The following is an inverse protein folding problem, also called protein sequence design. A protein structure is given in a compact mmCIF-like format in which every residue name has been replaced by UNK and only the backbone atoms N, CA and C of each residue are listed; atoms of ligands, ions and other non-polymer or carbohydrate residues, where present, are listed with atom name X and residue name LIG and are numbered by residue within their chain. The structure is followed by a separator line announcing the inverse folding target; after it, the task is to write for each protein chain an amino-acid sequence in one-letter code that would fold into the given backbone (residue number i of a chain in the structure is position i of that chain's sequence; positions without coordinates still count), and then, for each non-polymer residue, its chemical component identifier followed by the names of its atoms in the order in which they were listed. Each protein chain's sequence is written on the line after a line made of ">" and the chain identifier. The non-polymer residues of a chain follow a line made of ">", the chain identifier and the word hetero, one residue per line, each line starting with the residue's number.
data_IF_805441848403
#
_entry.id   IF_805441848403
#
_cell.length_a   1.000
_cell.length_b   1.000
_cell.length_c   1.000
_cell.angle_alpha   90.00
_cell.angle_beta   90.00
_cell.angle_gamma   90.00
#
_symmetry.space_group_name_H-M   'P 1'
#
loop_
_entity.id
_entity.type
_entity.pdbx_description
1 polymer ?
#
# COMPACT_ATOMS: atom_id res chain seq x y z
N UNK A 1 20.85 -27.85 6.67
CA UNK A 1 21.30 -25.96 6.84
C UNK A 1 21.11 -25.59 8.03
N UNK A 2 22.07 -24.73 8.15
CA UNK A 2 21.88 -24.11 9.54
C UNK A 2 21.70 -23.16 9.88
N UNK A 3 21.04 -22.42 10.84
CA UNK A 3 20.06 -21.25 11.04
C UNK A 3 20.74 -20.20 10.25
N UNK A 4 22.33 -19.92 10.77
CA UNK A 4 23.05 -18.51 9.94
C UNK A 4 22.96 -18.70 8.79
N UNK A 5 23.26 -20.45 8.07
CA UNK A 5 22.67 -20.15 6.49
C UNK A 5 21.55 -19.80 5.79
N UNK A 6 20.83 -19.83 6.83
CA UNK A 6 18.95 -19.52 6.23
C UNK A 6 19.35 -17.64 6.18
N UNK A 7 19.69 -17.76 7.62
CA UNK A 7 19.29 -15.70 8.15
C UNK A 7 20.57 -15.31 6.81
N UNK A 8 21.48 -15.81 6.80
CA UNK A 8 22.44 -15.08 5.30
C UNK A 8 21.63 -14.85 3.99
N UNK A 9 20.84 -15.95 4.30
CA UNK A 9 19.67 -16.05 2.60
C UNK A 9 18.78 -15.20 2.26
N UNK A 10 18.05 -14.75 3.92
CA UNK A 10 17.12 -13.92 3.94
C UNK A 10 17.96 -12.59 3.76
N UNK A 11 18.71 -12.20 4.30
CA UNK A 11 19.50 -11.05 4.36
C UNK A 11 19.92 -10.75 2.51
N UNK A 12 20.52 -11.68 2.07
CA UNK A 12 20.62 -11.38 0.56
C UNK A 12 19.30 -11.34 -0.29
N UNK A 13 18.32 -11.93 0.12
CA UNK A 13 16.89 -11.65 -0.73
C UNK A 13 16.45 -10.31 -0.59
N UNK A 14 16.15 -9.54 1.11
CA UNK A 14 16.06 -8.68 1.05
C UNK A 14 17.08 -7.21 0.29
N UNK A 15 18.03 -7.22 0.32
CA UNK A 15 18.88 -6.59 -0.40
C UNK A 15 18.59 -6.56 -2.07
N UNK A 16 18.45 -7.97 -2.59
CA UNK A 16 18.24 -8.13 -3.83
C UNK A 16 16.67 -7.91 -4.42
N UNK A 17 15.77 -7.72 -3.22
CA UNK A 17 14.23 -6.94 -3.41
C UNK A 17 14.12 -5.31 -3.43
N UNK A 18 15.40 -5.07 -2.31
CA UNK A 18 15.35 -3.24 -2.43
C UNK A 18 15.86 -3.12 -3.36
N UNK A 19 16.77 -3.60 -4.34
CA UNK A 19 17.73 -3.34 -5.65
C UNK A 19 16.26 -3.25 -6.30
N UNK A 20 15.61 -4.59 -6.89
CA UNK A 20 15.01 -4.61 -7.83
C UNK A 20 13.80 -3.49 -7.55
N UNK A 21 12.88 -2.77 -6.31
CA UNK A 21 12.36 -2.06 -6.40
C UNK A 21 12.93 -0.34 -6.69
N UNK A 22 13.83 -0.38 -7.10
CA UNK A 22 15.07 1.11 -7.36
C UNK A 22 14.37 1.29 -9.05
N UNK A 23 14.57 0.00 -9.70
CA UNK A 23 13.75 0.33 -11.08
C UNK A 23 12.55 0.16 -11.06
N UNK A 24 12.31 1.60 -11.79
CA UNK A 24 11.55 2.51 -12.25
C UNK A 24 10.24 1.50 -13.42
N UNK A 25 11.13 0.69 -14.25
CA UNK A 25 10.47 -0.40 -14.97
C UNK A 25 9.66 -1.27 -14.47
N UNK A 26 10.50 -1.65 -13.21
CA UNK A 26 10.34 -2.84 -12.81
C UNK A 26 8.55 -2.74 -11.70
N UNK A 27 8.86 -1.47 -11.28
CA UNK A 27 7.70 -0.99 -10.48
C UNK A 27 6.22 -0.61 -11.09
N UNK A 28 6.74 -0.26 -12.50
CA UNK A 28 5.62 -0.13 -13.36
C UNK A 28 4.93 -1.68 -14.36
N UNK A 29 5.73 -2.72 -13.77
CA UNK A 29 5.30 -3.73 -14.49
C UNK A 29 4.36 -4.75 -14.21
N UNK A 30 3.13 -4.56 -14.89
CA UNK A 30 1.91 -5.44 -14.24
C UNK A 30 2.20 -6.74 -13.67
N UNK A 31 3.33 -7.69 -14.52
CA UNK A 31 3.44 -8.92 -13.86
C UNK A 31 4.24 -8.54 -12.37
N UNK A 32 4.99 -7.80 -11.83
CA UNK A 32 6.16 -7.32 -10.88
C UNK A 32 4.93 -6.85 -9.37
N UNK A 33 4.16 -5.93 -9.97
CA UNK A 33 2.53 -5.44 -9.36
C UNK A 33 2.10 -6.84 -8.17
N UNK A 34 1.82 -7.40 -9.66
CA UNK A 34 0.70 -8.81 -9.21
C UNK A 34 1.49 -9.72 -8.13
N UNK A 35 2.67 -9.93 -8.76
CA UNK A 35 3.39 -10.68 -7.85
C UNK A 35 3.70 -9.69 -6.30
N UNK A 36 3.64 -8.98 -5.99
CA UNK A 36 4.24 -8.22 -4.77
C UNK A 36 3.01 -8.13 -4.31
N UNK A 37 1.37 -8.00 -4.98
CA UNK A 37 0.28 -8.31 -4.23
C UNK A 37 -0.47 -9.72 -4.02
N UNK A 38 0.42 -10.69 -4.51
CA UNK A 38 -0.50 -11.90 -4.42
C UNK A 38 0.95 -12.22 -3.09
N UNK A 39 2.14 -11.22 -3.07
CA UNK A 39 3.09 -12.25 -1.70
C UNK A 39 2.35 -11.08 -0.61
N UNK A 40 2.28 -10.07 -0.72
CA UNK A 40 1.32 -9.43 0.76
C UNK A 40 0.03 -10.14 1.47
N UNK A 41 -0.95 -10.35 0.24
CA UNK A 41 -2.09 -11.20 0.64
C UNK A 41 -1.52 -12.65 1.54
N UNK A 42 -1.17 -13.83 0.78
CA UNK A 42 0.12 -14.81 1.73
C UNK A 42 0.17 -14.63 2.57
N UNK A 43 1.69 -13.37 2.69
CA UNK A 43 1.84 -13.44 3.87
C UNK A 43 0.94 -13.26 4.98
N UNK A 44 0.17 -12.55 4.93
CA UNK A 44 -0.69 -12.33 5.69
C UNK A 44 -2.11 -13.00 5.68
N UNK A 45 -2.01 -13.91 5.11
CA UNK A 45 -3.31 -15.12 4.84
C UNK A 45 -4.42 -14.37 5.13
N UNK A 46 -4.31 -13.57 4.26
CA UNK A 46 -5.75 -12.17 4.19
C UNK A 46 -6.58 -12.70 2.49
N UNK A 47 -7.71 -13.55 2.72
CA UNK A 47 -8.46 -13.52 1.80
C UNK A 47 -9.29 -12.86 0.39
N UNK A 48 -9.22 -12.22 -0.56
CA UNK A 48 -10.08 -11.66 -1.67
C UNK A 48 -11.37 -11.48 -1.07
N UNK A 49 -11.85 -10.34 -0.42
CA UNK A 49 -12.83 -9.71 -0.21
C UNK A 49 -13.66 -8.68 -0.20
N UNK A 50 -15.14 -7.67 -0.33
CA UNK A 50 -14.97 -6.75 0.19
C UNK A 50 -14.74 -6.34 1.43
N UNK A 51 -14.42 -5.09 1.69
CA UNK A 51 -13.87 -4.11 3.00
C UNK A 51 -14.52 -2.72 2.46
N UNK A 52 -14.27 -2.23 4.00
CA UNK A 52 -14.57 -0.96 4.15
C UNK A 52 -13.32 -0.23 4.51
N UNK A 53 -12.82 0.89 3.89
CA UNK A 53 -11.91 1.78 4.27
C UNK A 53 -12.67 3.06 4.83
N UNK A 54 -11.77 4.03 5.98
CA UNK A 54 -12.07 5.50 6.02
C UNK A 54 -10.94 6.08 5.35
N UNK A 55 -11.00 6.74 5.03
CA UNK A 55 -9.87 7.54 4.37
C UNK A 55 -10.32 9.25 4.73
N UNK A 56 -9.28 9.65 5.47
CA UNK A 56 -8.77 10.71 6.47
C UNK A 56 -8.65 11.67 4.82
N UNK A 57 -9.09 12.91 5.15
CA UNK A 57 -8.55 14.01 4.06
C UNK A 57 -7.52 15.13 4.99
N UNK A 58 -7.19 16.06 4.23
CA UNK A 58 -6.20 16.85 4.89
C UNK A 58 -7.39 18.05 5.87
N UNK A 59 -8.99 18.00 5.29
CA UNK A 59 -9.16 18.89 6.44
C UNK A 59 -10.04 18.43 7.24
N UNK A 60 -9.54 17.20 8.06
CA UNK A 60 -10.07 16.42 9.26
C UNK A 60 -11.53 15.76 8.43
N UNK A 61 -12.04 15.51 7.99
CA UNK A 61 -12.73 14.83 7.02
C UNK A 61 -12.63 13.73 6.64
N UNK A 62 -13.47 12.66 6.54
CA UNK A 62 -13.48 11.05 6.48
C UNK A 62 -14.31 10.64 5.39
N UNK A 63 -14.21 9.72 4.60
CA UNK A 63 -14.71 9.28 3.55
C UNK A 63 -14.63 7.91 3.47
N UNK A 64 -15.76 7.03 3.94
CA UNK A 64 -15.71 5.67 4.02
C UNK A 64 -15.51 5.30 2.51
N UNK A 65 -15.05 4.03 1.86
CA UNK A 65 -15.15 3.46 0.58
C UNK A 65 -15.17 2.28 0.40
N UNK A 66 -16.00 1.63 -0.01
CA UNK A 66 -16.09 0.46 -0.57
C UNK A 66 -14.69 -0.28 -1.04
N UNK A 67 -13.83 -1.23 -1.09
CA UNK A 67 -13.20 -1.40 -1.32
C UNK A 67 -12.86 -2.86 -1.84
N UNK A 68 -12.27 -3.77 -2.32
CA UNK A 68 -11.76 -5.62 -2.16
C UNK A 68 -10.47 -5.39 -0.99
N UNK A 69 -9.98 -6.07 -0.95
CA UNK A 69 -8.99 -6.18 0.40
C UNK A 69 -7.60 -6.23 -0.63
N UNK A 70 -7.54 -6.55 -1.82
CA UNK A 70 -6.49 -6.94 -2.49
C UNK A 70 -6.48 -5.81 -3.48
N UNK A 71 -6.98 -4.23 -3.10
CA UNK A 71 -7.24 -3.53 -3.90
C UNK A 71 -5.61 -2.44 -3.91
N UNK A 72 -5.15 -2.23 -5.08
CA UNK A 72 -4.00 -1.45 -4.89
C UNK A 72 -3.74 -0.33 -4.09
N UNK A 73 -2.73 0.87 -3.49
CA UNK A 73 -3.07 2.46 -3.53
C UNK A 73 -3.03 2.86 -4.33
N UNK A 74 -2.70 2.84 -5.72
CA UNK A 74 -3.24 3.40 -7.25
C UNK A 74 -4.82 3.21 -7.14
N UNK A 75 -5.21 1.82 -6.99
CA UNK A 75 -6.49 1.68 -7.68
C UNK A 75 -7.21 2.55 -6.56
N UNK A 76 -7.08 2.42 -4.47
CA UNK A 76 -8.02 3.35 -4.39
C UNK A 76 -7.43 4.66 -4.22
N UNK A 77 -6.55 5.32 -4.89
CA UNK A 77 -6.32 6.42 -5.19
C UNK A 77 -7.41 7.20 -6.05
N UNK A 78 -7.21 5.86 -6.79
CA UNK A 78 -8.61 6.69 -7.91
C UNK A 78 -10.09 6.52 -7.73
N UNK A 79 -9.99 5.77 -6.88
CA UNK A 79 -11.75 5.67 -6.08
C UNK A 79 -12.11 6.60 -5.38
N UNK A 80 -11.07 7.16 -4.52
CA UNK A 80 -11.44 8.06 -3.87
C UNK A 80 -10.91 9.46 -4.49
N UNK A 81 -10.45 9.84 -5.90
CA UNK A 81 -10.65 10.82 -6.13
C UNK A 81 -11.60 11.09 -7.17
N UNK A 82 -12.15 10.18 -8.05
CA UNK A 82 -13.43 9.97 -8.31
C UNK A 82 -14.21 10.31 -7.23
N UNK A 83 -14.26 9.97 -6.09
CA UNK A 83 -15.44 10.32 -5.20
C UNK A 83 -15.55 11.64 -5.10
N UNK A 84 -14.68 12.73 -4.72
CA UNK A 84 -14.30 13.49 -4.40
C UNK A 84 -14.40 14.49 -5.64
N UNK A 85 -14.19 14.36 -6.81
CA UNK A 85 -14.64 14.96 -7.57
C UNK A 85 -13.42 15.69 -8.22
N UNK A 86 -12.16 14.95 -7.73
CA UNK A 86 -11.33 15.65 -7.98
C UNK A 86 -10.55 15.34 -9.77
N UNK A 87 -9.98 16.30 -10.81
CA UNK A 87 -9.68 16.30 -11.90
C UNK A 87 -8.51 15.04 -11.94
N UNK A 88 -8.96 14.33 -12.89
CA UNK A 88 -8.04 12.92 -13.32
C UNK A 88 -6.12 13.72 -13.53
N UNK A 89 -6.50 14.88 -14.15
CA UNK A 89 -4.99 15.94 -14.56
C UNK A 89 -4.00 15.57 -13.16
N UNK A 90 -4.67 15.82 -12.12
CA UNK A 90 -4.49 16.51 -10.34
C UNK A 90 -3.71 14.65 -9.78
N UNK A 91 -4.37 13.98 -9.98
CA UNK A 91 -4.25 12.45 -9.52
C UNK A 91 -2.62 12.33 -8.62
N UNK A 92 -1.59 12.80 -9.94
CA UNK A 92 -0.40 12.38 -10.07
C UNK A 92 0.09 13.30 -8.97
N UNK A 93 -0.49 14.27 -8.50
CA UNK A 93 0.22 15.46 -6.90
C UNK A 93 -0.03 14.74 -5.57
N UNK A 94 -1.11 13.35 -5.54
CA UNK A 94 -1.87 13.24 -4.81
C UNK A 94 -0.96 11.52 -4.44
N UNK A 95 -1.39 11.35 -3.35
CA UNK A 95 -0.83 9.73 -2.78
C UNK A 95 -1.60 9.49 -1.14
N UNK A 96 -1.47 8.17 -0.90
CA UNK A 96 -2.23 7.35 0.23
C UNK A 96 -1.08 7.44 1.30
N UNK A 97 -1.25 7.57 2.60
CA UNK A 97 -0.44 7.89 3.53
C UNK A 97 -0.96 7.44 5.01
N UNK A 98 -0.30 6.28 5.35
CA UNK A 98 -0.74 5.39 6.46
C UNK A 98 -0.46 6.45 8.07
N UNK A 99 -1.19 7.23 8.68
CA UNK A 99 -1.36 7.86 9.47
C UNK A 99 -1.51 6.88 10.88
N UNK A 100 -0.79 7.40 11.90
CA UNK A 100 -1.19 6.79 13.39
C UNK A 100 -1.90 7.96 14.57
N UNK A 101 -3.22 7.61 15.27
CA UNK A 101 -4.01 8.44 15.89
C UNK A 101 -2.85 8.03 17.24
N UNK A 102 -1.66 9.12 17.64
CA UNK A 102 -1.51 9.40 18.96
C UNK A 102 -2.25 9.50 20.17
N UNK A 103 -1.84 9.92 21.38
CA UNK A 103 -2.43 10.16 22.35
C UNK A 103 -2.80 11.87 22.37
N UNK A 104 -4.10 12.02 22.69
CA UNK A 104 -4.84 13.56 22.74
C UNK A 104 -5.16 13.82 21.35
N UNK A 105 -5.19 13.07 20.40
CA UNK A 105 -5.93 13.16 18.91
C UNK A 105 -4.80 13.75 18.04
N UNK A 106 -3.35 13.97 18.75
CA UNK A 106 -2.45 14.23 17.29
C UNK A 106 -2.40 13.28 16.59
N UNK A 107 -2.34 13.53 15.02
CA UNK A 107 -2.10 12.74 14.12
C UNK A 107 -1.04 12.75 13.45
N UNK A 108 -0.02 12.03 13.19
CA UNK A 108 1.37 11.65 12.61
C UNK A 108 1.18 10.59 11.54
N UNK A 109 2.03 11.10 10.27
CA UNK A 109 2.25 10.23 9.11
C UNK A 109 3.11 9.47 9.41
N UNK A 110 3.00 8.18 9.24
CA UNK A 110 4.19 6.82 9.59
C UNK A 110 5.04 6.97 8.02
N UNK A 111 4.23 6.74 7.16
CA UNK A 111 4.83 6.35 5.82
C UNK A 111 3.70 7.45 4.49
N UNK A 112 4.22 7.20 3.44
CA UNK A 112 3.51 7.06 2.16
C UNK A 112 3.41 5.93 1.31
N UNK A 113 2.01 5.70 1.21
CA UNK A 113 1.99 4.43 0.35
C UNK A 113 2.88 4.28 -1.00
N UNK A 114 3.46 2.99 -1.22
CA UNK A 114 3.97 2.88 -2.53
C UNK A 114 2.71 2.33 -3.34
N UNK A 115 2.32 2.62 -4.88
CA UNK A 115 1.29 2.21 -5.63
C UNK A 115 0.74 0.72 -5.65
N UNK A 116 1.59 -0.31 -5.60
CA UNK A 116 1.73 -1.27 -5.26
C UNK A 116 1.25 -2.44 -4.03
N UNK A 117 1.10 -0.94 -2.90
CA UNK A 117 0.72 -1.35 -1.34
C UNK A 117 -0.41 -1.76 -1.11
N UNK A 118 -1.00 -2.77 -0.89
CA UNK A 118 -2.25 -3.12 -0.48
C UNK A 118 -2.90 -2.23 0.47
N UNK A 119 -3.51 -1.50 1.06
CA UNK A 119 -4.23 -0.17 1.94
C UNK A 119 -4.63 -1.07 3.25
N UNK A 120 -5.42 -1.87 2.90
CA UNK A 120 -6.11 -2.73 3.71
C UNK A 120 -5.32 -4.12 4.55
N UNK A 121 -4.26 -4.61 3.90
CA UNK A 121 -3.24 -4.72 4.36
C UNK A 121 -2.22 -4.24 5.48
N UNK A 122 -1.80 -3.16 5.07
CA UNK A 122 -1.01 -2.23 6.02
C UNK A 122 -1.38 -1.73 6.75
N UNK A 123 -2.89 -1.47 7.30
CA UNK A 123 -3.40 -1.54 8.49
C UNK A 123 -3.34 -2.82 9.46
N UNK A 124 -3.29 -3.70 9.39
CA UNK A 124 -3.08 -5.16 9.86
C UNK A 124 -1.49 -5.28 10.84
#
# INVERSE_FOLDING_TARGET
>A
MTTAMADERRDQLEQYLQNVTMDPNVLRSDVFVEFLKLAQLNTFDIATKKAYLDIFLPNEQSIRIEIITSDTAERVLEVVSHKIGLCRELLGYFGLFLIRFGKEGKLSVVKKLADFELPYVSLG
#
